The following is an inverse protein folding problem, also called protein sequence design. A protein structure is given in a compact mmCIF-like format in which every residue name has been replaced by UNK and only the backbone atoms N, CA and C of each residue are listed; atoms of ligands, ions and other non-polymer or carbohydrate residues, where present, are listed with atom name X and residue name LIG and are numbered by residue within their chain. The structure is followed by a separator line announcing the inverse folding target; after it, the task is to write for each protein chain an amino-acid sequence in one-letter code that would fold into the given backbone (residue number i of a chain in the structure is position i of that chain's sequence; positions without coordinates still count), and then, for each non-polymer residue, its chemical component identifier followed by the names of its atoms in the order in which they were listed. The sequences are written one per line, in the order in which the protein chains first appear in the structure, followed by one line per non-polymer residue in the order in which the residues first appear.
data_IF_658241855513
#
_entry.id   IF_658241855513
#
_cell.length_a   1.000
_cell.length_b   1.000
_cell.length_c   1.000
_cell.angle_alpha   90.00
_cell.angle_beta   90.00
_cell.angle_gamma   90.00
#
_symmetry.space_group_name_H-M   'P 1'
#
loop_
_entity.id
_entity.type
_entity.pdbx_description
1 polymer ?
#
# COMPACT_ATOMS: atom_id res chain seq x y z
N UNK A 1 -2.15 26.50 -4.94
CA UNK A 1 -0.45 26.54 -4.12
C UNK A 1 -0.43 24.96 -3.55
N UNK A 2 0.30 24.78 -4.39
CA UNK A 2 1.41 23.10 -4.06
C UNK A 2 2.06 23.20 -2.95
N UNK A 3 1.96 24.13 -1.90
CA UNK A 3 3.20 24.24 -0.66
C UNK A 3 2.28 23.82 0.24
N UNK A 4 3.37 22.57 1.59
CA UNK A 4 2.87 22.31 2.56
C UNK A 4 2.64 23.98 3.88
N UNK A 5 1.64 23.70 4.34
CA UNK A 5 1.03 24.47 5.44
C UNK A 5 1.56 24.52 6.46
N UNK A 6 2.40 25.52 7.27
CA UNK A 6 3.15 25.15 8.55
C UNK A 6 1.82 26.16 9.45
N UNK A 7 1.18 25.83 10.41
CA UNK A 7 0.16 26.75 11.40
C UNK A 7 0.78 26.56 12.51
N UNK A 8 1.99 27.45 13.04
CA UNK A 8 2.50 27.71 14.16
C UNK A 8 3.25 29.39 14.48
N UNK A 9 2.99 29.40 15.70
CA UNK A 9 3.63 30.72 16.14
C UNK A 9 5.00 30.56 16.76
N UNK A 10 5.26 29.55 17.19
CA UNK A 10 6.46 29.23 18.19
C UNK A 10 7.89 29.09 16.99
N UNK A 11 8.70 30.35 17.48
CA UNK A 11 9.52 30.41 16.38
C UNK A 11 10.67 29.28 16.30
N UNK A 12 10.79 28.68 17.53
CA UNK A 12 11.42 27.14 17.54
C UNK A 12 11.17 26.13 16.93
N UNK A 13 10.04 25.94 16.63
CA UNK A 13 9.61 24.77 15.94
C UNK A 13 9.42 25.26 14.61
N UNK A 14 9.04 26.45 13.94
CA UNK A 14 9.23 27.03 13.34
C UNK A 14 10.72 27.18 12.16
N UNK A 15 11.67 27.40 12.73
CA UNK A 15 12.85 27.16 12.35
C UNK A 15 13.38 26.09 12.09
N UNK A 16 13.23 25.07 12.67
CA UNK A 16 13.21 23.65 12.65
C UNK A 16 12.43 22.76 11.38
N UNK A 17 10.96 22.95 10.98
CA UNK A 17 10.09 22.92 10.18
C UNK A 17 10.48 23.76 8.86
N UNK A 18 10.95 24.78 8.49
CA UNK A 18 11.72 25.28 7.41
C UNK A 18 12.86 24.46 7.66
N UNK A 19 13.84 24.67 7.98
CA UNK A 19 15.43 23.43 7.83
C UNK A 19 15.09 22.59 7.74
N UNK A 20 14.12 21.59 7.89
CA UNK A 20 13.53 20.41 7.20
C UNK A 20 12.92 20.69 6.21
N UNK A 21 11.97 21.69 5.18
CA UNK A 21 11.59 21.95 4.30
C UNK A 21 12.53 22.21 3.63
N UNK A 22 13.65 23.70 3.82
CA UNK A 22 14.59 23.36 3.28
C UNK A 22 15.82 21.90 2.26
N UNK A 23 15.63 21.28 3.58
CA UNK A 23 16.20 20.04 2.75
C UNK A 23 15.48 18.87 2.09
N UNK A 24 14.11 19.27 1.98
CA UNK A 24 13.28 18.26 1.10
C UNK A 24 12.71 19.53 -0.19
N UNK A 25 13.65 20.35 -0.14
CA UNK A 25 13.35 21.48 -1.71
C UNK A 25 12.02 22.12 -1.52
N UNK A 26 11.24 22.29 -0.44
CA UNK A 26 10.07 22.98 -0.32
C UNK A 26 9.69 24.10 -0.23
N UNK A 27 9.35 25.59 -0.23
CA UNK A 27 8.94 26.42 0.14
C UNK A 27 7.47 26.32 1.23
N UNK A 28 7.33 26.26 2.35
CA UNK A 28 5.66 25.99 2.68
C UNK A 28 5.35 27.80 2.92
N UNK A 29 3.81 27.28 2.84
CA UNK A 29 3.37 28.82 3.54
C UNK A 29 3.27 28.43 4.72
N UNK A 30 3.50 29.90 5.63
CA UNK A 30 2.76 30.14 6.93
C UNK A 30 1.60 30.67 7.37
N UNK A 31 1.20 30.22 8.65
CA UNK A 31 -0.04 30.89 9.24
C UNK A 31 0.33 30.52 10.75
N UNK A 32 0.30 32.13 11.76
CA UNK A 32 0.21 32.35 12.88
C UNK A 32 -0.97 32.51 13.50
N UNK A 33 -1.92 32.16 12.81
CA UNK A 33 -3.35 32.29 13.34
C UNK A 33 -4.36 31.39 12.36
N UNK A 34 -5.77 31.52 13.78
CA UNK A 34 -6.52 30.42 12.93
C UNK A 34 -7.14 30.84 11.62
N UNK A 35 -7.40 32.22 11.44
CA UNK A 35 -8.00 32.70 10.58
C UNK A 35 -7.44 32.58 9.14
N UNK A 36 -5.48 32.68 9.27
CA UNK A 36 -4.75 32.14 8.01
C UNK A 36 -5.09 31.06 7.87
N UNK A 37 -4.76 30.25 8.87
CA UNK A 37 -4.82 29.13 8.76
C UNK A 37 -6.36 27.94 7.56
N UNK A 38 -7.04 28.90 8.38
CA UNK A 38 -8.85 28.10 7.43
C UNK A 38 -8.40 28.63 6.01
N UNK A 39 -7.90 29.73 5.88
CA UNK A 39 -7.35 30.13 4.48
C UNK A 39 -7.17 29.36 3.43
N UNK A 40 -5.99 28.68 3.80
CA UNK A 40 -4.69 27.99 3.20
C UNK A 40 -5.40 26.67 2.93
N UNK A 41 -6.01 25.57 4.03
CA UNK A 41 -6.26 24.59 4.88
C UNK A 41 -6.49 23.68 3.68
N UNK A 42 -7.76 24.17 2.80
CA UNK A 42 -8.13 23.33 1.54
C UNK A 42 -7.53 22.87 0.84
N UNK A 43 -6.10 24.10 0.51
CA UNK A 43 -5.35 24.00 -0.95
C UNK A 43 -4.21 23.36 -0.79
N UNK A 44 -3.53 23.41 0.66
CA UNK A 44 -2.38 23.08 0.94
C UNK A 44 -2.48 21.46 0.86
N UNK A 45 -1.54 21.14 0.39
CA UNK A 45 -1.39 19.50 -0.07
C UNK A 45 -1.09 18.37 1.77
N UNK A 46 -0.58 19.39 2.62
CA UNK A 46 -0.12 18.80 3.63
C UNK A 46 0.19 19.66 4.48
N UNK A 47 0.04 19.40 5.50
CA UNK A 47 -0.72 20.76 6.88
C UNK A 47 -0.04 20.45 8.18
N UNK A 48 1.30 21.07 9.03
CA UNK A 48 1.58 20.74 10.46
C UNK A 48 1.53 21.84 11.13
N UNK A 49 0.66 21.31 12.36
CA UNK A 49 0.11 22.20 12.80
C UNK A 49 0.75 22.22 14.35
N UNK A 50 1.24 23.11 14.82
CA UNK A 50 2.20 23.15 16.19
C UNK A 50 1.28 22.83 17.15
N UNK A 51 1.83 22.61 18.34
CA UNK A 51 1.39 22.27 19.49
C UNK A 51 1.04 23.54 20.46
N UNK A 52 1.49 24.71 19.96
CA UNK A 52 0.73 25.87 20.42
C UNK A 52 -0.23 26.11 19.71
N UNK A 53 -0.98 26.30 18.76
CA UNK A 53 -1.89 26.84 17.96
C UNK A 53 -2.60 24.97 17.54
N UNK A 54 -2.71 23.98 18.21
CA UNK A 54 -3.47 22.85 17.67
C UNK A 54 -4.92 23.46 18.78
N UNK A 55 -4.41 23.73 20.06
CA UNK A 55 -5.80 23.87 20.80
C UNK A 55 -6.45 24.63 20.20
N UNK A 56 -6.26 26.16 19.98
CA UNK A 56 -7.25 26.96 19.39
C UNK A 56 -7.74 26.65 18.14
N UNK A 57 -7.24 25.48 17.35
CA UNK A 57 -7.53 25.75 16.06
C UNK A 57 -8.42 23.73 16.15
N UNK A 58 -8.40 23.03 16.99
CA UNK A 58 -9.68 22.32 17.32
C UNK A 58 -10.92 23.15 17.85
N UNK A 59 -11.09 24.57 18.15
CA UNK A 59 -12.05 24.78 18.53
C UNK A 59 -12.49 25.45 17.22
N UNK A 60 -12.26 25.77 15.93
CA UNK A 60 -12.80 26.07 14.97
C UNK A 60 -13.05 24.86 14.33
N UNK A 61 -12.42 24.18 14.68
CA UNK A 61 -12.78 22.63 13.48
C UNK A 61 -12.64 22.54 12.17
N UNK A 62 -11.44 22.79 11.48
CA UNK A 62 -11.28 23.12 10.53
C UNK A 62 -12.03 21.87 9.66
N UNK A 63 -12.47 21.82 8.11
CA UNK A 63 -12.56 20.78 7.31
C UNK A 63 -11.86 19.61 7.41
N UNK A 64 -12.30 18.44 7.48
CA UNK A 64 -11.51 16.78 7.68
C UNK A 64 -11.29 17.09 6.49
N UNK A 65 -9.77 16.46 6.15
CA UNK A 65 -8.75 15.86 4.86
C UNK A 65 -7.82 15.21 5.89
N UNK A 66 -7.08 14.62 4.71
CA UNK A 66 -5.79 13.64 4.88
C UNK A 66 -4.77 14.76 4.87
N UNK A 67 -3.69 14.31 5.74
CA UNK A 67 -2.12 14.80 5.14
C UNK A 67 -2.22 15.82 6.30
N UNK A 68 -2.79 15.87 7.32
CA UNK A 68 -2.84 16.58 8.96
C UNK A 68 -1.96 16.05 9.61
N UNK A 69 -0.69 17.02 10.02
CA UNK A 69 0.29 16.07 11.24
C UNK A 69 0.31 17.30 12.42
N UNK A 70 0.27 16.69 13.70
CA UNK A 70 0.52 17.64 14.74
C UNK A 70 1.84 17.62 15.38
N UNK A 71 3.08 18.74 15.36
CA UNK A 71 4.18 18.63 15.80
C UNK A 71 4.39 19.90 16.34
N UNK A 72 5.40 19.14 17.47
CA UNK A 72 6.09 19.82 18.84
C UNK A 72 7.34 19.62 19.24
N UNK A 73 8.18 20.31 19.98
CA UNK A 73 9.53 20.63 19.87
C UNK A 73 9.55 20.06 21.70
N UNK A 74 10.44 19.64 22.09
CA UNK A 74 10.62 19.27 23.19
C UNK A 74 9.96 17.86 24.50
N UNK A 75 9.21 17.45 23.65
CA UNK A 75 7.73 16.77 24.57
C UNK A 75 6.34 16.72 23.98
N UNK A 76 5.66 16.10 23.75
CA UNK A 76 4.03 16.27 23.32
C UNK A 76 3.27 15.75 24.56
N UNK A 77 2.74 16.89 25.25
CA UNK A 77 1.96 17.05 26.12
C UNK A 77 0.66 15.67 26.14
N UNK A 78 0.45 14.79 26.99
CA UNK A 78 -0.59 13.77 26.72
C UNK A 78 -2.00 14.71 26.13
N UNK A 79 -2.24 15.57 26.26
CA UNK A 79 -3.25 16.02 26.25
C UNK A 79 -3.62 16.99 24.86
N UNK A 80 -2.64 16.94 23.82
CA UNK A 80 -2.35 17.07 22.49
C UNK A 80 -3.04 16.26 21.79
N UNK A 81 -3.09 14.65 22.44
CA UNK A 81 -3.87 13.76 21.46
C UNK A 81 -5.31 13.66 21.19
N UNK A 82 -5.62 14.59 22.02
CA UNK A 82 -7.04 14.34 22.04
C UNK A 82 -7.56 15.77 21.21
N UNK A 83 -6.40 16.78 21.19
CA UNK A 83 -6.80 17.87 20.46
C UNK A 83 -6.07 17.87 18.56
N UNK A 84 -5.39 17.24 18.44
CA UNK A 84 -5.06 16.16 17.20
C UNK A 84 -5.93 15.55 16.41
N UNK A 85 -6.94 14.72 17.56
CA UNK A 85 -8.02 14.15 17.07
C UNK A 85 -9.17 14.68 16.44
N UNK A 86 -9.60 15.83 17.47
CA UNK A 86 -10.39 17.18 17.47
C UNK A 86 -10.24 18.15 16.20
N UNK A 87 -8.91 17.77 15.79
CA UNK A 87 -8.79 18.68 14.29
C UNK A 87 -8.85 17.86 13.03
N UNK A 88 -8.85 16.18 13.39
CA UNK A 88 -8.44 15.11 12.42
C UNK A 88 -7.35 14.83 12.17
N UNK A 89 -6.08 15.28 13.00
CA UNK A 89 -4.53 14.55 12.68
C UNK A 89 -4.70 13.04 12.59
N UNK A 90 -3.80 12.82 11.21
CA UNK A 90 -3.13 11.15 10.64
C UNK A 90 -2.63 10.86 12.15
N UNK A 91 -1.34 12.07 12.43
CA UNK A 91 -0.25 11.60 13.54
C UNK A 91 0.19 12.70 14.52
N UNK A 92 1.03 12.75 15.48
CA UNK A 92 1.03 13.25 16.45
C UNK A 92 3.05 13.06 16.66
N UNK A 93 3.73 14.10 16.09
CA UNK A 93 5.40 13.74 16.12
C UNK A 93 5.62 15.17 17.01
N UNK A 94 7.16 14.16 17.62
CA UNK A 94 7.87 15.11 17.91
C UNK A 94 9.43 15.16 17.46
N UNK A 95 9.84 16.94 17.42
CA UNK A 95 11.10 16.79 16.75
C UNK A 95 12.33 16.87 17.74
N UNK A 96 13.23 16.65 17.55
CA UNK A 96 14.34 16.26 16.60
C UNK A 96 13.91 14.87 16.20
N UNK A 97 13.21 13.50 16.66
CA UNK A 97 13.21 12.29 16.55
C UNK A 97 11.96 12.27 15.08
N UNK A 98 11.45 12.58 15.28
CA UNK A 98 10.80 12.36 13.62
C UNK A 98 11.07 13.34 12.58
N UNK A 99 12.37 14.32 13.22
CA UNK A 99 12.65 15.03 11.50
C UNK A 99 12.67 14.61 10.32
N UNK A 100 13.14 13.39 10.46
CA UNK A 100 13.96 12.41 8.84
C UNK A 100 12.28 12.26 8.42
N UNK A 101 11.34 11.63 9.22
CA UNK A 101 9.35 11.55 8.61
C UNK A 101 8.90 12.77 7.96
N UNK A 102 9.38 13.72 8.65
CA UNK A 102 8.84 14.95 8.81
C UNK A 102 9.26 15.69 7.22
N UNK A 103 10.91 15.96 6.58
CA UNK A 103 11.56 15.88 6.02
C UNK A 103 10.99 15.00 4.68
N UNK A 104 10.45 13.66 4.56
CA UNK A 104 10.33 13.13 3.55
C UNK A 104 9.01 13.19 3.54
N UNK A 105 7.93 13.15 3.91
CA UNK A 105 6.49 13.89 3.86
C UNK A 105 6.68 15.05 2.83
N UNK A 106 7.57 16.18 3.20
CA UNK A 106 7.37 17.45 2.63
C UNK A 106 8.29 16.84 1.06
N UNK A 107 8.80 15.88 1.11
CA UNK A 107 9.62 15.34 -0.76
C UNK A 107 8.62 15.14 -0.68
N UNK A 108 7.97 13.75 -0.74
CA UNK A 108 6.96 13.16 -1.47
C UNK A 108 6.34 13.89 -2.22
N UNK A 109 5.23 14.82 -1.85
CA UNK A 109 4.09 16.11 -1.91
C UNK A 109 5.35 17.19 -2.92
N UNK A 110 6.28 17.33 -2.95
CA UNK A 110 7.55 17.88 -4.29
C UNK A 110 7.36 17.09 -5.26
N UNK A 111 7.37 15.51 -4.88
CA UNK A 111 7.93 14.70 -5.87
C UNK A 111 6.60 14.19 -6.71
N UNK A 112 5.65 14.56 -6.34
CA UNK A 112 4.47 14.39 -6.67
C UNK A 112 3.82 12.94 -6.72
N UNK A 113 3.59 12.56 -5.65
CA UNK A 113 3.46 10.88 -4.65
C UNK A 113 2.27 10.70 -5.70
N UNK A 114 2.19 9.30 -6.34
CA UNK A 114 1.00 9.37 -7.39
C UNK A 114 -0.52 9.27 -6.71
N UNK A 115 -1.14 10.16 -7.57
CA UNK A 115 -2.56 10.91 -7.61
C UNK A 115 -3.57 9.52 -8.05
N UNK A 116 -3.39 8.72 -7.00
CA UNK A 116 -4.49 7.44 -7.32
C UNK A 116 -3.64 6.07 -7.49
N UNK A 117 -2.79 5.92 -6.79
CA UNK A 117 -2.45 4.55 -6.61
C UNK A 117 -2.94 3.48 -6.66
N UNK A 118 -3.41 2.50 -7.66
CA UNK A 118 -3.98 1.31 -7.72
C UNK A 118 -3.64 0.31 -6.98
N UNK A 119 -4.30 -0.26 -5.99
CA UNK A 119 -4.17 -1.30 -4.81
C UNK A 119 -4.90 -2.81 -4.97
N UNK A 120 -4.37 -4.13 -5.90
CA UNK A 120 -4.76 -5.17 -5.68
C UNK A 120 -4.34 -6.23 -4.83
N UNK A 121 -5.10 -6.81 -4.08
CA UNK A 121 -5.12 -7.76 -3.64
C UNK A 121 -5.44 -9.38 -4.23
N UNK A 122 -4.11 -10.67 -4.34
CA UNK A 122 -4.49 -11.24 -4.74
C UNK A 122 -4.37 -12.64 -3.92
N UNK A 123 -5.22 -13.17 -3.67
CA UNK A 123 -6.08 -14.55 -2.48
C UNK A 123 -6.51 -16.20 -2.92
N UNK A 124 -5.17 -16.75 -2.74
CA UNK A 124 -5.83 -18.37 -3.00
C UNK A 124 -6.70 -18.59 -2.48
N UNK A 125 -8.18 -19.16 -3.80
CA UNK A 125 -9.26 -20.04 -3.21
C UNK A 125 -8.97 -21.20 -3.08
N UNK A 126 -8.16 -22.12 -3.62
CA UNK A 126 -7.82 -23.08 -3.25
C UNK A 126 -5.81 -23.41 -3.31
N UNK A 127 -5.50 -24.46 -2.22
CA UNK A 127 -4.42 -24.35 -2.50
C UNK A 127 -3.65 -24.70 -4.12
N UNK A 128 -2.31 -23.99 -4.12
CA UNK A 128 -1.81 -24.54 -5.62
C UNK A 128 -2.27 -23.92 -6.55
N UNK A 129 -3.43 -23.11 -6.33
CA UNK A 129 -4.24 -21.96 -7.44
C UNK A 129 -3.08 -21.43 -7.94
N UNK A 130 -2.12 -21.19 -7.91
CA UNK A 130 -1.45 -19.95 -8.59
C UNK A 130 -1.20 -18.58 -8.17
N UNK A 131 -1.75 -18.39 -6.92
CA UNK A 131 -2.53 -17.25 -6.15
C UNK A 131 -1.05 -15.99 -6.27
N UNK A 132 0.16 -16.41 -5.67
CA UNK A 132 1.57 -15.83 -5.48
C UNK A 132 2.05 -15.51 -6.75
N UNK A 133 2.07 -16.47 -7.65
CA UNK A 133 2.99 -16.53 -9.12
C UNK A 133 2.07 -15.28 -10.04
N UNK A 134 0.71 -15.10 -9.45
CA UNK A 134 -0.50 -14.48 -9.90
C UNK A 134 0.25 -13.53 -9.75
N UNK A 135 0.33 -12.89 -8.16
CA UNK A 135 0.51 -11.81 -7.65
C UNK A 135 1.90 -11.06 -8.13
N UNK A 136 2.57 -11.62 -8.47
CA UNK A 136 3.88 -11.42 -9.16
C UNK A 136 4.15 -11.26 -10.56
N UNK A 137 3.36 -12.36 -11.63
CA UNK A 137 2.72 -11.47 -12.66
C UNK A 137 2.00 -10.18 -12.90
N UNK A 138 1.22 -9.81 -11.74
CA UNK A 138 0.50 -8.06 -11.87
C UNK A 138 1.70 -7.27 -11.44
N UNK A 139 2.43 -7.59 -11.12
CA UNK A 139 3.63 -6.47 -10.65
C UNK A 139 4.27 -6.32 -11.46
N UNK A 140 4.90 -7.83 -12.33
CA UNK A 140 6.02 -7.67 -13.32
C UNK A 140 5.31 -6.88 -14.42
N UNK A 141 3.67 -7.00 -14.99
CA UNK A 141 3.60 -6.27 -15.76
C UNK A 141 3.10 -5.23 -15.33
N UNK A 142 2.89 -4.60 -14.23
CA UNK A 142 2.72 -2.81 -13.71
C UNK A 142 3.60 -2.25 -13.71
N UNK A 143 4.56 -3.13 -13.41
CA UNK A 143 5.90 -2.18 -13.61
C UNK A 143 6.76 -2.23 -15.08
N UNK A 144 6.13 -2.03 -16.04
CA UNK A 144 5.67 -1.55 -17.38
C UNK A 144 5.43 -0.54 -17.79
N UNK A 145 4.77 0.52 -16.99
CA UNK A 145 3.85 1.20 -17.05
C UNK A 145 3.76 2.24 -16.34
N UNK A 146 4.62 1.97 -15.16
CA UNK A 146 4.77 2.76 -14.12
C UNK A 146 5.54 2.11 -12.64
N UNK A 147 5.68 2.48 -11.58
CA UNK A 147 6.56 1.87 -10.52
C UNK A 147 5.32 0.92 -9.56
N UNK A 148 6.02 -0.03 -9.36
CA UNK A 148 4.82 -1.30 -8.99
C UNK A 148 5.49 -1.86 -7.88
N UNK A 149 4.87 -2.28 -6.63
CA UNK A 149 5.37 -3.02 -5.71
C UNK A 149 4.29 -4.11 -5.60
N UNK A 150 5.28 -5.60 -5.26
CA UNK A 150 4.51 -7.03 -4.60
C UNK A 150 4.74 -7.21 -3.34
N UNK A 151 3.60 -6.68 -2.58
CA UNK A 151 4.32 -7.28 -0.41
C UNK A 151 3.24 -8.88 -0.83
N UNK A 152 4.15 -9.24 -0.04
CA UNK A 152 3.85 -10.71 0.24
C UNK A 152 3.32 -10.80 1.61
N UNK A 153 2.42 -10.91 2.19
CA UNK A 153 1.61 -11.33 3.33
C UNK A 153 1.12 -12.29 3.77
N UNK A 154 1.66 -13.33 3.18
CA UNK A 154 1.91 -14.96 3.21
C UNK A 154 2.94 -14.96 4.38
N UNK A 155 3.24 -15.59 5.49
CA UNK A 155 5.02 -16.22 5.55
C UNK A 155 4.66 -17.04 5.12
N UNK A 156 3.86 -18.35 5.11
CA UNK A 156 4.12 -19.71 4.56
C UNK A 156 4.83 -19.79 2.71
N UNK A 157 4.30 -18.68 2.10
CA UNK A 157 4.90 -18.82 0.89
C UNK A 157 6.32 -19.00 0.71
N UNK A 158 6.75 -19.37 -0.91
CA UNK A 158 7.78 -19.23 -1.31
C UNK A 158 8.54 -18.38 -1.21
N UNK A 159 8.29 -16.84 -0.71
CA UNK A 159 8.94 -15.87 -0.71
C UNK A 159 8.64 -15.30 -2.58
N UNK A 160 7.91 -14.44 -2.52
CA UNK A 160 7.45 -12.94 -3.49
C UNK A 160 9.22 -12.68 -4.96
N UNK A 161 9.70 -12.59 -3.60
CA UNK A 161 11.15 -12.18 -4.39
C UNK A 161 11.99 -13.51 -5.05
N UNK A 162 11.65 -15.06 -4.77
CA UNK A 162 12.19 -15.93 -5.63
C UNK A 162 11.25 -15.82 -6.64
N UNK A 163 10.49 -16.08 -6.63
CA UNK A 163 9.15 -15.97 -7.48
C UNK A 163 9.60 -14.94 -8.46
N UNK A 164 10.01 -13.28 -8.01
CA UNK A 164 10.57 -12.80 -8.74
C UNK A 164 11.56 -12.51 -9.92
N UNK A 165 12.78 -13.99 -8.67
CA UNK A 165 14.06 -13.87 -9.21
C UNK A 165 14.64 -12.46 -8.55
N UNK A 166 13.96 -11.87 -7.32
CA UNK A 166 15.14 -11.01 -7.16
C UNK A 166 15.35 -11.20 -5.20
N UNK A 167 15.65 -12.58 -5.34
CA UNK A 167 16.08 -13.16 -4.02
C UNK A 167 17.81 -12.69 -3.40
N UNK A 168 18.38 -12.66 -4.86
CA UNK A 168 20.33 -12.12 -4.82
C UNK A 168 19.76 -10.46 -4.72
N UNK A 169 19.27 -9.56 -4.61
CA UNK A 169 19.08 -8.35 -4.43
C UNK A 169 19.09 -7.42 -3.04
N UNK A 170 19.61 -6.45 -2.79
CA UNK A 170 19.70 -6.07 -1.57
C UNK A 170 18.76 -5.31 -1.23
N UNK A 171 18.19 -5.25 0.00
CA UNK A 171 17.41 -4.36 0.46
C UNK A 171 16.38 -5.05 1.25
N UNK A 172 15.77 -4.14 2.11
CA UNK A 172 14.86 -4.42 3.36
C UNK A 172 13.55 -5.59 3.29
N UNK A 173 13.44 -6.17 3.69
CA UNK A 173 12.38 -7.50 3.84
C UNK A 173 11.33 -7.22 5.62
N UNK A 174 10.69 -8.21 5.70
CA UNK A 174 9.56 -8.26 6.71
C UNK A 174 10.69 -7.62 8.31
N UNK A 175 11.71 -8.31 8.27
CA UNK A 175 12.33 -8.58 9.38
C UNK A 175 12.84 -7.20 9.89
N UNK A 176 13.48 -6.61 8.81
CA UNK A 176 13.63 -5.07 9.28
C UNK A 176 13.11 -4.05 9.34
N UNK A 177 11.98 -4.20 8.68
CA UNK A 177 10.41 -3.34 8.96
C UNK A 177 9.77 -3.78 10.13
N UNK A 178 10.16 -4.98 10.65
CA UNK A 178 8.80 -5.01 11.93
C UNK A 178 9.84 -4.68 12.88
N UNK A 179 11.32 -4.49 12.67
CA UNK A 179 12.41 -3.72 13.86
C UNK A 179 12.20 -2.35 13.89
N UNK A 180 11.54 -1.23 13.12
CA UNK A 180 11.80 -0.50 12.97
C UNK A 180 10.45 0.29 13.81
N UNK A 181 10.80 1.07 14.64
CA UNK A 181 9.87 1.96 15.40
C UNK A 181 9.22 2.91 14.34
N UNK A 182 10.00 3.35 13.05
CA UNK A 182 9.24 4.41 12.66
C UNK A 182 8.49 4.21 11.54
N UNK A 183 7.31 5.01 10.73
CA UNK A 183 6.88 5.22 9.66
C UNK A 183 7.38 5.44 9.00
N UNK A 184 7.60 4.68 7.56
CA UNK A 184 8.09 5.09 6.35
C UNK A 184 7.52 6.05 5.18
N UNK A 185 8.16 6.76 4.72
CA UNK A 185 7.66 7.74 3.51
C UNK A 185 7.46 6.67 2.26
N UNK A 186 6.87 7.18 1.38
CA UNK A 186 6.70 6.30 -0.05
C UNK A 186 7.70 6.12 -0.74
N UNK A 187 9.00 7.28 -0.84
CA UNK A 187 9.91 6.95 -1.47
C UNK A 187 10.75 5.92 -0.65
N UNK A 188 11.05 6.39 0.52
CA UNK A 188 12.02 5.86 1.29
C UNK A 188 11.57 3.94 1.28
N UNK A 189 10.49 4.00 1.19
CA UNK A 189 10.08 2.70 1.35
C UNK A 189 10.79 1.91 -0.43
N UNK A 190 10.47 2.68 -1.70
CA UNK A 190 10.41 2.16 -2.75
C UNK A 190 11.82 2.05 -2.94
N UNK A 191 12.77 2.89 -2.26
CA UNK A 191 14.61 2.85 -2.57
C UNK A 191 15.05 1.97 -1.22
N UNK A 192 14.49 1.51 -0.09
CA UNK A 192 15.02 0.74 0.17
C UNK A 192 14.54 -1.21 0.26
N UNK A 193 13.52 -1.07 -0.74
CA UNK A 193 13.28 -2.59 -1.27
C UNK A 193 13.97 -3.35 -2.08
N UNK A 194 14.58 -4.54 -2.11
CA UNK A 194 15.04 -4.90 -3.37
C UNK A 194 14.56 -4.70 -4.72
N UNK A 195 14.48 -4.28 -5.57
CA UNK A 195 13.55 -3.93 -6.67
C UNK A 195 14.57 -4.45 -8.18
N UNK A 196 14.10 -4.29 -9.37
CA UNK A 196 14.32 -4.42 -11.14
C UNK A 196 13.17 -4.09 -11.65
N UNK A 197 13.67 -2.89 -12.87
CA UNK A 197 13.16 -2.00 -13.40
C UNK A 197 11.92 -1.73 -13.19
N UNK A 198 11.59 -0.89 -11.74
CA UNK A 198 10.53 -0.42 -11.64
C UNK A 198 9.66 -1.48 -10.65
N UNK A 199 10.33 -2.47 -10.49
CA UNK A 199 9.08 -3.23 -9.19
C UNK A 199 9.84 -3.67 -8.53
N UNK A 200 8.98 -2.97 -7.18
CA UNK A 200 10.30 -3.56 -5.98
C UNK A 200 9.26 -4.80 -5.53
N UNK A 201 9.95 -5.25 -4.08
CA UNK A 201 8.67 -6.72 -3.74
C UNK A 201 9.33 -6.13 -2.08
N UNK A 202 8.42 -6.30 -1.40
CA UNK A 202 8.64 -6.80 0.61
C UNK A 202 7.85 -7.96 0.45
N UNK A 203 8.75 -8.53 1.22
CA UNK A 203 8.69 -9.97 1.37
C UNK A 203 9.31 -10.88 2.46
N UNK A 204 9.35 -11.60 3.33
CA UNK A 204 10.14 -12.64 4.13
C UNK A 204 11.64 -13.01 4.02
N UNK A 205 12.37 -12.49 4.67
CA UNK A 205 13.63 -13.84 4.90
C UNK A 205 13.49 -14.92 5.18
N UNK A 206 14.52 -15.81 4.35
CA UNK A 206 14.61 -16.90 4.46
C UNK A 206 14.83 -17.51 5.88
N UNK A 207 14.01 -18.41 7.02
CA UNK A 207 14.28 -18.61 8.22
C UNK A 207 12.74 -18.57 9.14
N UNK A 208 12.94 -18.70 10.53
CA UNK A 208 12.10 -19.25 11.66
C UNK A 208 10.99 -17.51 11.05
N UNK A 209 9.92 -17.39 10.92
CA UNK A 209 8.87 -16.14 10.72
C UNK A 209 8.50 -15.80 11.99
N UNK A 210 8.72 -14.46 12.00
CA UNK A 210 7.98 -13.36 13.43
C UNK A 210 6.33 -13.52 12.82
N UNK A 211 5.78 -12.90 13.44
CA UNK A 211 4.22 -12.94 13.81
C UNK A 211 4.29 -11.33 12.56
N UNK A 212 3.16 -11.74 11.58
CA UNK A 212 3.14 -10.04 11.06
C UNK A 212 2.21 -9.07 11.33
N UNK A 213 2.84 -8.11 12.33
CA UNK A 213 2.34 -7.08 13.42
C UNK A 213 1.23 -6.43 12.65
N UNK A 214 0.07 -6.21 12.68
CA UNK A 214 -1.03 -5.32 12.44
C UNK A 214 -0.45 -3.97 11.45
N UNK A 215 0.10 -3.39 12.57
CA UNK A 215 0.71 -2.08 12.50
C UNK A 215 1.73 -1.96 11.43
N UNK A 216 2.87 -2.88 11.11
CA UNK A 216 3.48 -2.82 10.39
C UNK A 216 3.39 -2.83 9.06
N UNK A 217 2.18 -3.98 8.95
CA UNK A 217 1.87 -3.87 7.27
C UNK A 217 0.55 -2.99 6.83
N UNK A 218 0.57 -2.15 7.89
CA UNK A 218 -0.78 -1.02 7.56
C UNK A 218 0.18 0.26 6.98
N UNK A 219 1.68 0.28 7.65
CA UNK A 219 2.41 0.88 7.29
C UNK A 219 3.31 1.24 6.31
N UNK A 220 3.97 -0.50 6.07
CA UNK A 220 4.18 -0.75 4.56
C UNK A 220 2.88 -0.12 3.23
N UNK A 221 1.70 -1.00 3.14
CA UNK A 221 0.97 -0.42 2.45
C UNK A 221 0.51 0.94 2.34
N UNK A 222 0.42 1.68 3.28
CA UNK A 222 0.11 2.74 3.05
C UNK A 222 1.20 3.42 2.72
N UNK A 223 2.92 3.54 2.58
CA UNK A 223 3.66 3.84 2.30
C UNK A 223 4.20 3.64 0.86
N UNK A 224 3.56 2.20 0.47
CA UNK A 224 3.67 1.43 -1.03
C UNK A 224 2.62 2.39 -1.87
N UNK A 225 1.14 2.38 -1.63
CA UNK A 225 0.15 3.39 -1.97
C UNK A 225 0.72 4.92 -2.37
N UNK A 226 1.78 5.34 -1.07
CA UNK A 226 2.39 6.75 -1.26
C UNK A 226 3.51 6.70 -2.57
N UNK A 227 4.04 5.18 -2.75
CA UNK A 227 6.04 5.24 -3.08
C UNK A 227 5.29 4.63 -4.75
N UNK A 228 4.14 4.16 -5.10
CA UNK A 228 4.25 3.28 -6.07
C UNK A 228 2.53 3.39 -7.26
N UNK A 229 2.54 3.30 -7.81
CA UNK A 229 1.37 3.22 -9.21
C UNK A 229 0.69 2.65 -8.81
N UNK A 230 1.22 1.40 -8.28
CA UNK A 230 0.28 0.12 -8.39
C UNK A 230 1.17 -0.98 -7.03
N UNK A 231 0.22 -0.80 -6.17
CA UNK A 231 0.83 -1.88 -5.21
C UNK A 231 -0.21 -3.39 -5.57
N UNK A 232 0.78 -4.67 -5.72
CA UNK A 232 -0.02 -5.74 -5.49
C UNK A 232 0.11 -6.49 -4.23
N UNK A 233 -0.87 -6.96 -3.15
CA UNK A 233 -0.75 -7.62 -2.10
C UNK A 233 -1.05 -9.19 -2.46
N UNK A 234 0.08 -10.18 -1.70
CA UNK A 234 -0.30 -11.12 -1.86
C UNK A 234 -0.70 -11.89 -0.82
N UNK A 235 -2.20 -12.56 -0.48
CA UNK A 235 -2.51 -12.36 0.86
C UNK A 235 -2.41 -13.51 1.42
N UNK A 236 -2.70 -13.92 2.65
CA UNK A 236 -2.68 -15.58 2.76
C UNK A 236 -4.22 -15.54 2.82
N UNK A 237 -4.49 -17.14 2.70
CA UNK A 237 -5.71 -17.62 2.84
C UNK A 237 -6.50 -17.52 3.67
N UNK A 238 -5.92 -17.53 4.96
CA UNK A 238 -6.64 -17.25 6.51
C UNK A 238 -6.94 -16.00 6.53
N UNK A 239 -8.18 -15.77 6.72
CA UNK A 239 -9.40 -14.55 6.89
C UNK A 239 -9.16 -14.59 7.98
N UNK A 240 -8.31 -13.25 8.75
CA UNK A 240 -8.36 -12.85 10.06
C UNK A 240 -8.35 -11.40 9.81
N UNK A 241 -8.25 -10.27 11.25
CA UNK A 241 -8.66 -9.20 10.97
C UNK A 241 -7.49 -8.69 10.27
N UNK A 242 -6.39 -8.83 10.23
CA UNK A 242 -5.58 -8.24 9.27
C UNK A 242 -5.46 -8.55 7.67
N UNK A 243 -5.95 -9.57 7.37
CA UNK A 243 -6.38 -9.52 5.74
C UNK A 243 -7.84 -9.09 5.46
N UNK A 244 -8.65 -8.77 6.66
CA UNK A 244 -9.72 -8.13 6.40
C UNK A 244 -9.43 -6.40 5.80
N UNK A 245 -8.52 -6.05 6.99
CA UNK A 245 -8.01 -4.74 6.09
C UNK A 245 -7.68 -4.44 5.15
N UNK A 246 -6.53 -5.78 4.94
CA UNK A 246 -5.95 -5.97 3.51
C UNK A 246 -6.76 -5.53 2.17
N UNK A 247 -7.88 -6.42 2.62
CA UNK A 247 -9.02 -6.20 1.81
C UNK A 247 -9.61 -5.11 1.29
N UNK A 248 -10.47 -4.44 2.40
CA UNK A 248 -10.49 -3.09 2.87
C UNK A 248 -10.02 -2.31 2.13
N UNK A 249 -8.30 -2.10 2.17
CA UNK A 249 -7.56 -1.49 1.33
C UNK A 249 -6.98 -1.51 -0.24
N UNK A 250 -7.96 -2.74 -1.07
CA UNK A 250 -7.68 -2.94 -1.97
C UNK A 250 -8.93 -2.03 -2.74
N UNK A 251 -8.51 -2.17 -4.01
CA UNK A 251 -9.61 -1.33 -5.14
C UNK A 251 -9.96 -2.68 -5.24
N UNK A 252 -9.51 -3.72 -5.63
CA UNK A 252 -9.96 -5.28 -6.29
C UNK A 252 -8.90 -6.12 -6.04
N UNK A 253 -9.78 -7.29 -5.83
CA UNK A 253 -8.96 -8.32 -5.10
C UNK A 253 -9.58 -9.74 -6.09
N UNK A 254 -8.57 -10.04 -6.57
CA UNK A 254 -7.99 -11.43 -7.11
C UNK A 254 -8.62 -12.83 -6.83
N UNK A 255 -9.20 -13.52 -6.53
CA UNK A 255 -9.19 -14.89 -5.61
C UNK A 255 -9.09 -16.00 -7.14
N UNK A 256 -7.77 -16.20 -7.22
CA UNK A 256 -7.80 -17.84 -8.01
C UNK A 256 -8.12 -19.06 -7.51
N UNK A 257 -8.69 -19.72 -8.48
CA UNK A 257 -9.05 -21.47 -7.87
C UNK A 257 -8.54 -21.92 -9.85
N UNK A 258 -8.82 -23.29 -9.28
CA UNK A 258 -8.67 -24.35 -10.46
C UNK A 258 -10.06 -24.66 -10.72
N UNK A 259 -10.53 -25.11 -11.50
CA UNK A 259 -12.15 -25.02 -12.02
C UNK A 259 -12.22 -26.96 -11.59
N UNK A 260 -11.30 -27.07 -10.89
CA UNK A 260 -12.37 -28.27 -9.89
C UNK A 260 -13.06 -28.68 -9.10
N UNK A 261 -13.72 -29.89 -8.68
CA UNK A 261 -14.73 -29.91 -7.64
C UNK A 261 -14.31 -28.92 -6.49
N UNK A 262 -13.05 -29.84 -6.05
CA UNK A 262 -12.26 -29.44 -4.94
C UNK A 262 -12.10 -27.57 -4.87
N UNK A 263 -11.29 -27.35 -5.78
CA UNK A 263 -10.96 -25.79 -5.76
C UNK A 263 -12.20 -24.62 -5.96
N UNK A 264 -13.20 -24.94 -6.65
CA UNK A 264 -14.26 -24.72 -6.54
C UNK A 264 -15.13 -24.58 -5.30
N UNK A 265 -15.37 -25.87 -4.52
CA UNK A 265 -16.00 -26.06 -3.02
C UNK A 265 -15.01 -24.90 -2.06
N UNK A 266 -13.64 -25.15 -2.17
CA UNK A 266 -12.60 -24.35 -1.33
C UNK A 266 -12.82 -22.52 -1.79
N UNK A 267 -12.70 -22.56 -2.51
CA UNK A 267 -13.16 -21.06 -3.24
C UNK A 267 -14.26 -20.44 -2.66
N UNK A 268 -15.38 -21.21 -2.81
CA UNK A 268 -16.70 -20.35 -2.39
C UNK A 268 -16.72 -20.84 -0.89
N UNK A 269 -16.30 -21.89 0.00
CA UNK A 269 -16.22 -21.24 1.51
C UNK A 269 -14.94 -20.20 1.39
N UNK A 270 -14.10 -19.70 0.93
CA UNK A 270 -13.43 -18.32 1.21
C UNK A 270 -14.08 -17.11 0.80
N UNK A 271 -14.83 -17.10 0.04
CA UNK A 271 -15.46 -16.08 -0.60
C UNK A 271 -16.60 -16.01 0.45
N UNK A 272 -17.47 -16.42 0.94
CA UNK A 272 -18.26 -16.66 2.12
C UNK A 272 -17.43 -16.18 3.35
N UNK A 273 -16.54 -15.88 3.96
CA UNK A 273 -15.85 -15.27 5.17
C UNK A 273 -15.78 -14.00 4.56
N UNK A 274 -15.94 -13.09 3.49
CA UNK A 274 -15.63 -11.84 3.58
C UNK A 274 -16.93 -10.86 3.91
N UNK A 275 -16.98 -10.04 4.39
CA UNK A 275 -18.11 -9.35 4.96
C UNK A 275 -18.72 -8.91 3.79
N UNK A 276 -17.97 -8.09 2.83
CA UNK A 276 -18.30 -7.15 1.49
C UNK A 276 -17.47 -7.80 0.26
N UNK A 277 -18.30 -8.50 -0.53
CA UNK A 277 -17.89 -9.19 -1.48
C UNK A 277 -17.60 -8.25 -2.80
N UNK A 278 -17.83 -6.96 -2.84
CA UNK A 278 -17.51 -6.29 -3.91
C UNK A 278 -16.74 -6.17 -4.55
N UNK A 279 -15.29 -6.02 -3.68
CA UNK A 279 -14.03 -5.77 -4.61
C UNK A 279 -13.57 -7.09 -5.53
N UNK A 280 -14.02 -8.37 -4.54
CA UNK A 280 -13.92 -9.71 -4.67
C UNK A 280 -13.70 -10.18 -6.44
N UNK A 281 -13.18 -10.94 -7.15
CA UNK A 281 -13.42 -11.37 -8.37
C UNK A 281 -12.87 -12.66 -8.51
N UNK A 282 -12.98 -13.44 -9.49
CA UNK A 282 -12.40 -14.61 -9.77
C UNK A 282 -11.30 -14.81 -10.69
N UNK A 283 -10.52 -15.48 -10.85
CA UNK A 283 -9.77 -15.81 -11.64
C UNK A 283 -9.53 -17.34 -11.69
N UNK A 284 -10.00 -18.12 -12.98
CA UNK A 284 -9.60 -19.57 -13.17
C UNK A 284 -8.35 -19.76 -13.67
N UNK A 285 -8.07 -20.55 -13.49
CA UNK A 285 -6.78 -20.96 -13.97
C UNK A 285 -7.13 -22.47 -14.42
N UNK A 286 -7.32 -22.59 -15.91
CA UNK A 286 -7.59 -23.82 -16.42
C UNK A 286 -8.66 -23.70 -17.24
N UNK A 287 -9.30 -24.43 -18.47
CA UNK A 287 -10.38 -23.96 -19.33
C UNK A 287 -11.34 -25.62 -19.22
N UNK A 288 -12.51 -24.84 -19.21
CA UNK A 288 -13.90 -26.07 -19.55
C UNK A 288 -14.77 -25.94 -18.55
N UNK A 289 -15.16 -25.11 -17.63
CA UNK A 289 -15.94 -24.13 -16.54
C UNK A 289 -16.98 -23.35 -16.82
N UNK A 290 -18.34 -23.38 -16.78
CA UNK A 290 -19.21 -22.36 -17.05
C UNK A 290 -18.97 -21.45 -16.38
N UNK A 291 -18.95 -19.96 -16.35
CA UNK A 291 -18.50 -18.60 -15.46
C UNK A 291 -19.62 -18.71 -14.92
N UNK A 292 -21.04 -18.74 -15.06
CA UNK A 292 -22.30 -18.31 -14.69
C UNK A 292 -22.57 -19.62 -13.89
N UNK A 293 -22.37 -20.73 -13.55
CA UNK A 293 -22.04 -21.71 -12.81
C UNK A 293 -21.26 -21.56 -11.85
N UNK A 294 -19.93 -21.21 -12.22
CA UNK A 294 -19.30 -20.65 -11.09
C UNK A 294 -19.44 -19.41 -10.11
N UNK A 295 -19.97 -18.27 -11.04
CA UNK A 295 -20.18 -17.02 -9.89
C UNK A 295 -21.65 -17.57 -9.23
N UNK A 296 -23.16 -18.57 -9.54
CA UNK A 296 -23.78 -18.86 -8.45
C UNK A 296 -23.18 -19.76 -7.58
N UNK A 297 -21.97 -20.42 -7.70
CA UNK A 297 -21.83 -21.03 -6.97
C UNK A 297 -21.08 -20.02 -5.68
N UNK A 298 -20.17 -19.57 -6.04
CA UNK A 298 -19.21 -18.57 -5.22
C UNK A 298 -20.43 -17.47 -4.76
N UNK A 299 -20.69 -16.68 -5.35
CA UNK A 299 -21.36 -15.43 -5.20
C UNK A 299 -20.63 -14.59 -5.76
N UNK A 300 -19.66 -14.55 -6.37
CA UNK A 300 -18.78 -13.91 -6.92
C UNK A 300 -17.91 -13.71 -8.65
N UNK A 301 -18.18 -12.72 -9.23
CA UNK A 301 -18.12 -12.40 -10.53
C UNK A 301 -16.93 -12.94 -11.15
N UNK A 302 -16.66 -13.77 -12.24
CA UNK A 302 -15.60 -14.43 -12.80
C UNK A 302 -14.85 -12.88 -13.21
N UNK A 303 -13.43 -12.33 -13.11
CA UNK A 303 -13.15 -11.65 -14.33
C UNK A 303 -12.26 -12.16 -15.35
N UNK A 304 -11.76 -13.36 -15.28
CA UNK A 304 -10.92 -13.68 -16.13
C UNK A 304 -10.95 -15.30 -16.34
N UNK A 305 -10.29 -15.81 -17.42
CA UNK A 305 -10.31 -17.05 -17.24
C UNK A 305 -8.77 -17.16 -18.13
N UNK A 306 -7.52 -18.29 -16.99
CA UNK A 306 -6.46 -18.04 -17.86
C UNK A 306 -5.73 -19.57 -18.07
N UNK A 307 -5.68 -20.23 -19.24
CA UNK A 307 -5.11 -21.42 -19.41
C UNK A 307 -3.92 -21.52 -18.59
N UNK A 308 -3.20 -22.66 -18.08
CA UNK A 308 -1.62 -22.97 -17.84
C UNK A 308 -0.23 -22.62 -18.66
N UNK A 309 -0.04 -22.22 -17.97
CA UNK A 309 1.23 -20.90 -18.41
C UNK A 309 2.57 -22.55 -18.66
N UNK A 310 2.56 -22.90 -20.04
CA UNK A 310 3.85 -23.85 -20.29
C UNK A 310 5.10 -23.53 -19.77
N UNK A 311 6.00 -24.16 -19.38
CA UNK A 311 7.55 -23.85 -19.07
C UNK A 311 7.61 -23.24 -17.80
N UNK A 312 6.42 -22.67 -16.91
CA UNK A 312 6.76 -21.80 -15.49
C UNK A 312 7.45 -22.31 -14.67
N UNK A 313 7.64 -23.50 -14.18
CA UNK A 313 8.62 -24.16 -13.56
C UNK A 313 9.78 -23.86 -13.87
N UNK A 314 10.34 -24.03 -14.87
CA UNK A 314 11.70 -23.96 -15.41
C UNK A 314 12.23 -22.23 -15.38
N UNK A 315 11.06 -21.38 -15.37
CA UNK A 315 11.18 -20.36 -15.40
C UNK A 315 11.68 -19.48 -13.90
N UNK A 316 10.76 -20.31 -13.16
CA UNK A 316 10.86 -19.36 -11.72
C UNK A 316 12.03 -20.12 -11.29
N UNK A 317 12.84 -21.31 -11.32
CA UNK A 317 14.05 -21.74 -11.17
C UNK A 317 15.36 -21.25 -11.62
N UNK A 318 15.00 -20.07 -12.75
CA UNK A 318 16.01 -19.84 -13.24
C UNK A 318 15.92 -18.47 -12.95
N UNK A 319 15.17 -17.72 -12.25
CA UNK A 319 14.95 -16.53 -11.27
C UNK A 319 14.77 -15.43 -12.40
N UNK A 320 14.11 -16.12 -13.04
CA UNK A 320 13.73 -14.68 -14.80
C UNK A 320 12.17 -14.30 -14.67
N UNK A 321 11.11 -14.36 -13.41
CA UNK A 321 10.13 -14.10 -12.52
C UNK A 321 8.66 -14.95 -13.86
N UNK A 322 7.37 -15.05 -13.44
CA UNK A 322 6.91 -15.82 -13.96
C UNK A 322 6.02 -15.08 -15.13
N UNK A 323 6.44 -13.73 -15.57
CA UNK A 323 6.34 -13.22 -16.89
C UNK A 323 7.16 -13.09 -18.14
N UNK A 324 7.24 -14.19 -18.53
CA UNK A 324 8.67 -14.07 -19.85
C UNK A 324 7.86 -12.95 -20.70
N UNK A 325 7.13 -13.58 -21.62
CA UNK A 325 6.18 -12.01 -22.21
C UNK A 325 5.11 -12.12 -22.43
N UNK A 326 4.57 -10.62 -22.31
CA UNK A 326 3.36 -10.04 -22.15
C UNK A 326 1.97 -11.41 -22.79
N UNK A 327 2.42 -11.40 -24.27
CA UNK A 327 1.72 -12.28 -25.15
C UNK A 327 1.19 -13.89 -24.54
N UNK A 328 2.05 -14.34 -23.06
CA UNK A 328 1.70 -15.42 -22.82
C UNK A 328 0.21 -15.33 -21.81
N UNK A 329 -0.51 -16.45 -21.53
CA UNK A 329 -1.69 -16.67 -20.81
C UNK A 329 -1.71 -15.93 -19.93
N UNK A 330 -0.16 -15.50 -18.73
CA UNK A 330 0.12 -14.85 -17.71
C UNK A 330 -0.17 -13.43 -18.11
N UNK A 331 0.52 -12.99 -18.75
CA UNK A 331 1.14 -11.63 -19.08
C UNK A 331 0.02 -11.03 -19.67
N UNK A 332 -1.12 -11.67 -20.50
CA UNK A 332 -2.27 -11.23 -21.39
C UNK A 332 -3.33 -11.29 -20.35
N UNK A 333 -3.29 -12.27 -19.16
CA UNK A 333 -4.61 -12.40 -18.04
C UNK A 333 -3.97 -10.93 -17.24
N UNK A 334 -2.92 -10.70 -16.47
CA UNK A 334 -2.20 -9.81 -15.65
C UNK A 334 -3.17 -8.39 -16.23
N UNK A 335 -2.30 -8.05 -17.76
CA UNK A 335 -2.99 -7.20 -18.24
C UNK A 335 -3.90 -6.39 -18.72
N UNK A 336 -4.74 -7.24 -19.24
CA UNK A 336 -6.05 -7.71 -19.61
C UNK A 336 -6.75 -6.93 -18.24
N UNK A 337 -6.52 -7.71 -16.59
CA UNK A 337 -6.87 -7.21 -15.34
C UNK A 337 -6.34 -5.64 -15.45
N UNK A 338 -5.20 -5.31 -15.24
CA UNK A 338 -4.62 -4.26 -14.76
C UNK A 338 -5.50 -3.02 -15.46
N UNK A 339 -5.65 -3.30 -16.73
CA UNK A 339 -6.30 -2.08 -17.40
C UNK A 339 -7.84 -2.25 -17.01
N UNK A 340 -8.38 -2.81 -16.30
CA UNK A 340 -10.09 -2.63 -16.04
C UNK A 340 -9.83 -2.35 -14.98
N UNK A 341 -8.65 -1.59 -14.10
CA UNK A 341 -8.46 -0.70 -12.48
C UNK A 341 -8.20 0.36 -13.02
N UNK A 342 -9.37 1.83 -13.41
CA UNK A 342 -9.77 2.91 -12.67
C UNK A 342 -9.37 3.26 -11.10
N UNK A 343 -8.33 4.06 -11.25
CA UNK A 343 -8.23 4.52 -9.63
C UNK A 343 -9.89 5.31 -8.92
N UNK A 344 -10.55 4.23 -8.35
CA UNK A 344 -11.85 4.52 -7.88
C UNK A 344 -11.42 5.23 -6.70
N UNK A 345 -11.53 6.76 -7.19
CA UNK A 345 -11.36 8.11 -6.41
C UNK A 345 -12.49 7.34 -4.78
N UNK A 346 -11.53 7.44 -3.88
CA UNK A 346 -11.83 7.05 -2.28
C UNK A 346 -12.92 8.01 -2.55
N UNK A 347 -13.36 8.14 -1.35
CA UNK A 347 -14.55 9.46 -0.63
C UNK A 347 -13.60 9.06 0.09
N UNK A 348 -13.16 10.63 0.54
CA UNK A 348 -12.35 11.18 1.45
C UNK A 348 -13.52 11.07 3.08
#
# INVERSE_FOLDING_TARGET
MDAPLFVTDDPTLLDELQRLAAAAGVTPALARDEASALSAWGLAPLVFVGTDLAKPLSRVRPPRRGGVHVVGCGGVPGDVFRTALAIGAENVAELPQSSGWVAELMADVSDGAPQGSVTVGVIGGSGGSGASTFAAALGQMAARSGSAVVIDADPLGPGADRVLGLDDHEGIRWDALCQTTGRFSGRSLREALPSRDGLGVLTWVPGPQGTLQAFAVRNAVAAAQRGHDTVVIDLPRTVDAVVEELVARCDRVFVLTVPTVAGLASAARLCARFRDPRPLRLVLRGDDVDAHAVTRLTGIPVAARMPDQRGLGEVLDLGLGPVRSARGPLGRTALGLLAGLAPVRRAA
#
